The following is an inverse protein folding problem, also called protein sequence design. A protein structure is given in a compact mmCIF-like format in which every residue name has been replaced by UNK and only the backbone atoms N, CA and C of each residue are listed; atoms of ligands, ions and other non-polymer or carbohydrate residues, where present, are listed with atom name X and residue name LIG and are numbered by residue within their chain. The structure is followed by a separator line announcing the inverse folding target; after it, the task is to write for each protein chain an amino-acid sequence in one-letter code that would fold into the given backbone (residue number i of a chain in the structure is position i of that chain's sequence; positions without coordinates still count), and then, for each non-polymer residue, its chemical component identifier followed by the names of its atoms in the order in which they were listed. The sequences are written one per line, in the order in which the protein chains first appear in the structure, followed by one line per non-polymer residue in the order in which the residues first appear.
data_IF_970012522356
#
_entry.id   IF_970012522356
#
_cell.length_a   1.000
_cell.length_b   1.000
_cell.length_c   1.000
_cell.angle_alpha   90.00
_cell.angle_beta   90.00
_cell.angle_gamma   90.00
#
_symmetry.space_group_name_H-M   'P 1'
#
loop_
_entity.id
_entity.type
_entity.pdbx_description
1 polymer ?
#
# COMPACT_ATOMS: atom_id res chain seq x y z
N UNK A 1 4.67 16.25 33.26
CA UNK A 1 3.95 17.08 31.94
C UNK A 1 3.25 16.27 31.20
N UNK A 2 2.02 15.68 31.53
CA UNK A 2 1.25 15.04 30.90
C UNK A 2 1.56 13.09 30.10
N UNK A 3 1.28 12.40 30.99
CA UNK A 3 0.82 10.82 30.80
C UNK A 3 0.24 10.66 30.00
N UNK A 4 -0.51 11.32 28.53
CA UNK A 4 -2.07 10.92 28.37
C UNK A 4 -1.78 10.08 27.12
N UNK A 5 -0.43 9.83 26.43
CA UNK A 5 -0.07 8.64 25.50
C UNK A 5 -0.03 7.06 25.99
N UNK A 6 -1.12 6.86 26.79
CA UNK A 6 -0.95 5.09 26.90
C UNK A 6 -2.12 4.76 26.57
N UNK A 7 -3.03 4.79 25.79
CA UNK A 7 -3.89 4.30 25.34
C UNK A 7 -3.96 3.43 24.08
N UNK A 8 -2.67 2.04 24.24
CA UNK A 8 -2.69 1.41 23.73
C UNK A 8 -2.78 -0.39 23.80
N UNK A 9 -3.48 -0.62 24.69
CA UNK A 9 -3.76 -2.33 24.77
C UNK A 9 -5.68 -2.03 24.67
N UNK A 10 -6.33 -1.18 25.54
CA UNK A 10 -7.61 -0.48 24.80
C UNK A 10 -8.34 -0.74 23.81
N UNK A 11 -8.04 -0.26 22.83
CA UNK A 11 -8.13 0.00 21.79
C UNK A 11 -8.94 -1.07 21.16
N UNK A 12 -7.86 -2.42 21.00
CA UNK A 12 -8.39 -3.43 20.13
C UNK A 12 -9.50 -4.08 20.78
N UNK A 13 -10.09 -3.85 22.13
CA UNK A 13 -11.33 -4.37 22.95
C UNK A 13 -12.77 -3.82 22.76
N UNK A 14 -12.40 -2.26 22.67
CA UNK A 14 -13.58 -1.05 22.72
C UNK A 14 -14.49 -1.15 21.30
N UNK A 15 -14.04 -1.54 20.39
CA UNK A 15 -14.71 -1.91 19.34
C UNK A 15 -15.45 -3.08 19.39
N UNK A 16 -16.76 -2.64 19.02
CA UNK A 16 -17.94 -3.11 19.03
C UNK A 16 -18.07 -4.45 17.91
N UNK A 17 -18.39 -5.89 18.21
CA UNK A 17 -18.39 -6.71 17.17
C UNK A 17 -19.26 -6.14 15.53
N UNK A 18 -19.13 -5.19 15.20
CA UNK A 18 -19.93 -5.04 13.92
C UNK A 18 -20.31 -6.11 12.47
N UNK A 19 -19.33 -7.11 13.18
CA UNK A 19 -19.11 -8.42 11.98
C UNK A 19 -19.39 -9.57 12.12
N UNK A 20 -19.73 -10.27 11.47
CA UNK A 20 -19.47 -11.73 11.80
C UNK A 20 -18.49 -12.23 11.71
N UNK A 21 -17.40 -11.64 10.97
CA UNK A 21 -15.42 -11.69 10.88
C UNK A 21 -14.83 -11.20 12.04
N UNK A 22 -13.67 -12.28 12.16
CA UNK A 22 -12.59 -12.23 13.31
C UNK A 22 -11.90 -9.96 13.06
N UNK A 23 -10.81 -10.16 13.84
CA UNK A 23 -10.16 -9.17 13.36
C UNK A 23 -8.82 -9.35 13.45
N UNK A 24 -8.17 -8.38 12.76
CA UNK A 24 -6.81 -8.63 12.63
C UNK A 24 -5.84 -7.61 13.11
N UNK A 25 -4.85 -7.88 14.12
CA UNK A 25 -3.83 -6.78 14.25
C UNK A 25 -2.74 -7.18 13.63
N UNK A 26 -1.66 -6.19 13.44
CA UNK A 26 -0.34 -6.34 12.87
C UNK A 26 0.69 -5.76 13.03
N UNK A 27 1.53 -6.65 14.08
CA UNK A 27 3.13 -5.73 13.96
C UNK A 27 3.94 -5.71 13.16
N UNK A 28 3.71 -4.84 12.48
CA UNK A 28 4.49 -4.17 11.40
C UNK A 28 6.33 -3.69 12.11
N UNK A 29 7.44 -4.43 11.36
CA UNK A 29 8.56 -3.89 11.58
C UNK A 29 9.02 -3.53 10.21
N UNK A 30 10.58 -2.61 10.95
CA UNK A 30 11.57 -2.35 9.85
C UNK A 30 12.53 -3.61 8.83
N UNK A 31 12.83 -4.09 10.01
CA UNK A 31 13.53 -5.49 10.05
C UNK A 31 12.82 -6.82 10.68
N UNK A 32 13.85 -8.03 10.39
CA UNK A 32 14.04 -9.02 11.09
C UNK A 32 14.79 -8.53 12.53
N UNK A 33 14.45 -8.77 13.49
CA UNK A 33 14.78 -8.47 15.08
C UNK A 33 14.51 -7.08 15.68
N UNK A 34 13.91 -6.96 15.41
CA UNK A 34 13.18 -5.47 16.10
C UNK A 34 12.36 -5.72 17.01
N UNK A 35 12.13 -7.54 17.31
CA UNK A 35 10.98 -7.67 18.73
C UNK A 35 9.52 -8.21 18.25
N UNK A 36 9.22 -8.16 16.77
CA UNK A 36 7.48 -8.07 16.61
C UNK A 36 6.98 -9.78 17.42
N UNK A 37 8.03 -10.37 17.07
CA UNK A 37 6.99 -11.88 17.57
C UNK A 37 7.40 -11.58 19.61
N UNK A 38 8.79 -10.77 19.84
CA UNK A 38 8.29 -10.60 21.66
C UNK A 38 6.98 -9.75 21.87
N UNK A 39 6.76 -8.88 21.32
CA UNK A 39 5.53 -8.04 21.31
C UNK A 39 4.22 -8.66 21.69
N UNK A 40 3.77 -9.59 20.38
CA UNK A 40 2.94 -10.75 20.25
C UNK A 40 2.58 -11.66 20.75
N UNK A 41 3.68 -11.94 21.66
CA UNK A 41 4.22 -12.82 23.08
C UNK A 41 3.43 -12.12 24.22
N UNK A 42 4.45 -10.85 24.32
CA UNK A 42 3.55 -9.89 25.50
C UNK A 42 2.18 -9.79 25.27
N UNK A 43 1.50 -9.84 23.93
CA UNK A 43 0.22 -9.23 24.06
C UNK A 43 -0.65 -10.06 24.19
N UNK A 44 0.00 -11.73 23.96
CA UNK A 44 -0.96 -13.27 23.95
C UNK A 44 -1.19 -13.24 25.52
N UNK A 45 -0.18 -12.69 26.04
CA UNK A 45 -0.07 -13.23 27.88
C UNK A 45 -0.93 -12.39 28.31
N UNK A 46 -1.00 -10.94 28.06
CA UNK A 46 -1.83 -9.84 28.27
C UNK A 46 -3.02 -10.47 28.58
N UNK A 47 -3.74 -10.93 26.93
CA UNK A 47 -4.84 -11.46 26.85
C UNK A 47 -5.41 -12.80 27.86
N UNK A 48 -4.24 -13.17 27.92
CA UNK A 48 -4.59 -14.79 28.50
C UNK A 48 -4.53 -13.98 29.92
N UNK A 49 -4.09 -13.27 30.74
CA UNK A 49 -4.18 -12.71 32.12
C UNK A 49 -5.76 -12.00 32.32
N UNK A 50 -6.25 -11.92 31.13
CA UNK A 50 -7.49 -10.97 31.13
C UNK A 50 -8.22 -12.33 31.13
N UNK A 51 -8.11 -13.66 31.33
CA UNK A 51 -9.44 -14.72 31.08
C UNK A 51 -9.58 -14.70 29.46
N UNK A 52 -8.55 -14.00 28.56
CA UNK A 52 -9.32 -14.46 27.29
C UNK A 52 -8.66 -15.88 26.67
N UNK A 53 -9.33 -15.93 25.82
CA UNK A 53 -9.37 -17.35 24.73
C UNK A 53 -8.49 -17.30 23.65
N UNK A 54 -6.67 -17.72 24.21
CA UNK A 54 -5.58 -17.19 23.27
C UNK A 54 -4.79 -18.82 22.99
N UNK A 55 -4.95 -18.84 21.43
CA UNK A 55 -3.78 -19.86 21.26
C UNK A 55 -2.79 -19.16 20.25
N UNK A 56 -1.62 -19.89 20.00
CA UNK A 56 -0.31 -19.77 19.48
C UNK A 56 -0.59 -20.87 18.18
N UNK A 57 -1.05 -20.18 16.90
CA UNK A 57 -1.33 -20.98 15.86
C UNK A 57 0.29 -21.72 15.14
N UNK A 58 0.77 -21.00 14.83
CA UNK A 58 2.44 -20.56 14.94
C UNK A 58 3.11 -19.43 15.27
N UNK A 59 4.30 -19.59 15.76
CA UNK A 59 5.55 -18.71 16.50
C UNK A 59 6.97 -19.64 16.06
N UNK A 60 7.71 -18.86 15.17
CA UNK A 60 9.04 -18.88 14.83
C UNK A 60 9.93 -18.60 15.61
N UNK A 61 10.67 -19.25 16.55
CA UNK A 61 11.29 -19.23 17.79
C UNK A 61 12.83 -18.66 17.10
N UNK A 62 13.20 -19.21 16.01
CA UNK A 62 14.67 -19.42 15.49
C UNK A 62 15.76 -20.09 16.39
N UNK A 63 15.35 -20.42 17.94
CA UNK A 63 16.35 -21.10 18.11
C UNK A 63 16.25 -20.48 19.55
N UNK A 64 15.85 -19.07 19.76
CA UNK A 64 15.78 -18.32 20.93
C UNK A 64 15.56 -18.58 22.11
N UNK A 65 16.56 -19.09 23.09
CA UNK A 65 16.39 -19.41 24.25
C UNK A 65 14.76 -18.21 24.71
N UNK A 66 15.06 -16.82 24.70
CA UNK A 66 13.52 -16.18 25.54
C UNK A 66 12.82 -15.99 25.10
N UNK A 67 12.87 -16.29 23.71
CA UNK A 67 11.60 -16.04 22.50
C UNK A 67 10.97 -17.57 23.35
N UNK A 68 11.58 -18.70 23.52
CA UNK A 68 11.11 -19.93 23.76
C UNK A 68 10.37 -20.04 25.30
N UNK A 69 10.98 -18.84 26.17
CA UNK A 69 10.71 -18.63 27.32
C UNK A 69 9.31 -17.86 27.45
N UNK A 70 9.36 -17.00 26.61
CA UNK A 70 8.20 -16.11 26.61
C UNK A 70 7.16 -16.77 25.79
N UNK A 71 7.29 -18.29 25.23
CA UNK A 71 5.90 -19.00 24.69
C UNK A 71 5.57 -19.58 26.09
N UNK A 72 5.94 -19.79 27.32
CA UNK A 72 5.66 -20.37 28.59
C UNK A 72 4.57 -20.87 28.64
N UNK A 73 3.62 -20.71 28.86
CA UNK A 73 2.44 -21.55 29.25
C UNK A 73 0.97 -21.36 28.57
N UNK A 74 1.17 -20.31 27.47
CA UNK A 74 0.28 -19.99 26.51
C UNK A 74 0.09 -21.55 25.55
N UNK A 75 -1.03 -21.85 25.67
CA UNK A 75 -1.49 -22.65 24.29
C UNK A 75 -1.18 -23.06 22.90
N UNK A 76 -0.56 -23.80 22.60
CA UNK A 76 0.02 -23.99 21.70
C UNK A 76 -0.51 -24.81 20.26
N UNK A 77 -1.37 -24.85 19.48
CA UNK A 77 -2.11 -25.64 18.19
C UNK A 77 -1.13 -26.68 18.09
N UNK A 78 -0.67 -27.69 17.96
CA UNK A 78 0.06 -28.60 16.99
C UNK A 78 0.09 -28.23 15.89
N UNK A 79 2.00 -28.19 15.26
CA UNK A 79 2.09 -28.06 13.88
C UNK A 79 1.51 -29.22 12.79
N UNK A 80 0.90 -29.12 11.66
CA UNK A 80 1.15 -30.29 10.91
C UNK A 80 1.98 -30.72 9.86
N UNK A 81 2.07 -31.77 10.21
CA UNK A 81 3.67 -32.41 9.13
C UNK A 81 3.15 -32.96 7.77
N UNK A 82 4.18 -31.84 6.66
CA UNK A 82 3.39 -32.66 5.40
C UNK A 82 5.03 -32.73 4.87
N UNK A 83 4.85 -33.73 3.97
CA UNK A 83 5.79 -34.41 3.16
C UNK A 83 6.23 -34.13 2.20
N UNK A 84 7.44 -33.18 1.93
CA UNK A 84 7.69 -32.39 0.22
C UNK A 84 8.80 -32.87 0.37
N UNK A 85 9.22 -33.54 -1.01
CA UNK A 85 10.35 -34.02 -1.71
C UNK A 85 11.17 -34.73 -0.97
N UNK A 86 10.53 -35.72 -0.39
CA UNK A 86 11.03 -36.43 0.78
C UNK A 86 11.94 -35.84 1.97
N UNK A 87 11.62 -34.81 2.56
CA UNK A 87 11.57 -34.26 4.01
C UNK A 87 10.19 -33.70 4.56
N UNK A 88 10.09 -34.04 5.76
CA UNK A 88 9.08 -33.55 7.04
C UNK A 88 9.26 -31.96 6.97
N UNK A 89 8.28 -30.96 6.46
CA UNK A 89 8.39 -29.91 6.92
C UNK A 89 6.74 -29.77 8.13
N UNK A 90 7.02 -28.72 8.86
CA UNK A 90 5.79 -28.51 9.94
C UNK A 90 5.37 -26.98 8.99
N UNK A 91 3.89 -26.83 9.46
CA UNK A 91 3.15 -26.00 8.71
C UNK A 91 2.14 -25.81 9.82
N UNK A 92 1.45 -24.86 9.57
CA UNK A 92 0.38 -24.63 10.58
C UNK A 92 -0.82 -25.06 10.52
N UNK A 93 -1.61 -25.37 11.48
CA UNK A 93 -2.62 -26.69 11.56
C UNK A 93 -3.96 -25.58 11.25
N UNK A 94 -4.65 -24.94 10.70
CA UNK A 94 -5.33 -23.90 10.31
C UNK A 94 -6.69 -24.56 10.79
N UNK A 95 -7.13 -26.04 10.13
CA UNK A 95 -8.42 -26.51 10.70
C UNK A 95 -8.52 -27.30 11.87
N UNK A 96 -6.94 -27.63 12.70
CA UNK A 96 -7.06 -27.75 13.95
C UNK A 96 -7.82 -26.16 14.60
N UNK A 97 -6.61 -25.09 14.40
CA UNK A 97 -7.37 -24.04 15.07
C UNK A 97 -8.60 -23.43 14.58
N UNK A 98 -8.99 -23.79 13.88
CA UNK A 98 -10.60 -23.31 13.59
C UNK A 98 -11.84 -24.45 14.24
N UNK A 99 -10.97 -25.85 14.43
CA UNK A 99 -12.02 -26.85 14.90
C UNK A 99 -11.72 -26.61 16.63
N UNK A 100 -10.72 -25.72 17.03
CA UNK A 100 -10.42 -25.46 18.48
C UNK A 100 -11.41 -24.24 18.47
N UNK A 101 -11.56 -23.19 17.77
CA UNK A 101 -12.54 -22.23 18.12
C UNK A 101 -12.02 -20.95 19.04
N UNK A 102 -10.54 -20.66 19.00
CA UNK A 102 -9.98 -19.81 19.69
C UNK A 102 -10.66 -18.36 19.88
N UNK A 103 -10.31 -17.63 20.91
CA UNK A 103 -10.93 -16.21 20.52
C UNK A 103 -9.93 -15.47 19.67
N UNK A 104 -8.75 -15.70 20.41
CA UNK A 104 -7.61 -15.00 19.59
C UNK A 104 -6.36 -15.82 18.90
N UNK A 105 -6.11 -15.92 17.71
CA UNK A 105 -5.13 -16.58 17.19
C UNK A 105 -3.75 -16.35 16.70
N UNK A 106 -2.38 -16.45 17.65
CA UNK A 106 -1.07 -15.46 17.23
C UNK A 106 -0.79 -16.58 15.87
N UNK A 107 -0.46 -16.05 15.21
CA UNK A 107 0.49 -16.47 13.91
C UNK A 107 1.78 -15.66 13.53
N UNK A 108 2.76 -15.85 13.75
CA UNK A 108 3.96 -15.45 13.24
C UNK A 108 4.36 -15.41 11.38
N UNK A 109 5.07 -14.67 11.03
CA UNK A 109 5.40 -14.64 9.53
C UNK A 109 4.92 -14.23 8.44
N UNK A 110 3.75 -13.65 8.64
CA UNK A 110 2.99 -13.57 7.25
C UNK A 110 3.09 -13.80 6.20
N UNK A 111 4.30 -13.20 5.86
CA UNK A 111 4.98 -13.43 4.64
C UNK A 111 5.04 -14.32 4.18
N UNK A 112 5.17 -15.70 4.93
CA UNK A 112 5.50 -16.83 4.94
C UNK A 112 4.77 -17.74 3.12
N UNK A 113 5.60 -18.35 2.88
CA UNK A 113 4.70 -19.09 1.39
C UNK A 113 5.00 -20.50 2.13
N UNK A 114 3.83 -20.90 2.19
CA UNK A 114 3.43 -22.12 2.77
C UNK A 114 3.72 -23.16 2.28
N UNK A 115 4.24 -24.43 2.55
CA UNK A 115 4.78 -25.97 1.91
C UNK A 115 3.86 -26.43 0.94
N UNK A 116 4.34 -26.99 -0.35
CA UNK A 116 3.66 -27.38 -1.20
C UNK A 116 2.69 -28.61 -1.08
N UNK A 117 1.30 -28.84 -1.23
CA UNK A 117 0.20 -29.81 -0.27
C UNK A 117 -0.12 -29.08 0.62
N UNK A 118 0.25 -27.36 1.32
CA UNK A 118 -0.77 -27.54 2.44
C UNK A 118 -1.97 -26.74 1.68
N UNK A 119 -3.13 -25.98 2.58
CA UNK A 119 -4.32 -25.78 1.88
C UNK A 119 -4.53 -24.56 1.25
N UNK A 120 -3.43 -23.73 1.68
CA UNK A 120 -3.40 -22.09 0.88
C UNK A 120 -1.80 -22.39 0.63
N UNK A 121 -1.37 -20.98 -0.14
CA UNK A 121 0.09 -20.87 -0.84
C UNK A 121 0.81 -20.25 -0.19
N UNK A 122 0.05 -19.40 0.86
CA UNK A 122 0.52 -18.19 1.60
C UNK A 122 0.18 -17.92 2.65
N UNK A 123 0.96 -18.19 4.19
CA UNK A 123 0.08 -18.30 5.21
C UNK A 123 -0.87 -16.57 5.44
N UNK A 124 -0.78 -15.47 4.72
CA UNK A 124 -1.90 -14.67 5.36
C UNK A 124 -2.94 -15.12 4.59
N UNK A 125 -3.34 -16.06 3.64
CA UNK A 125 -4.45 -16.25 3.22
C UNK A 125 -5.05 -17.08 3.89
N UNK A 126 -4.12 -18.17 5.19
CA UNK A 126 -4.06 -18.97 6.52
C UNK A 126 -4.69 -17.68 7.61
N UNK A 127 -4.49 -16.93 7.22
CA UNK A 127 -4.72 -15.79 8.47
C UNK A 127 -5.79 -15.32 8.03
N UNK A 128 -6.40 -15.07 6.67
CA UNK A 128 -7.58 -14.43 6.47
C UNK A 128 -9.14 -15.46 6.83
N UNK A 129 -8.20 -16.92 6.18
CA UNK A 129 -9.11 -17.90 6.25
C UNK A 129 -9.79 -17.95 7.98
N UNK A 130 -8.83 -17.89 9.02
CA UNK A 130 -8.93 -17.60 10.50
C UNK A 130 -9.84 -16.50 10.72
N UNK A 131 -9.53 -15.28 10.10
CA UNK A 131 -10.84 -14.08 10.24
C UNK A 131 -11.81 -14.25 9.88
N UNK A 132 -11.88 -15.02 8.79
CA UNK A 132 -13.41 -15.43 8.28
C UNK A 132 -14.43 -16.21 9.06
N UNK A 133 -13.73 -17.28 10.10
CA UNK A 133 -14.27 -17.77 11.02
C UNK A 133 -14.89 -16.66 12.03
N UNK A 134 -14.51 -15.97 12.34
CA UNK A 134 -15.09 -15.10 13.46
C UNK A 134 -13.44 -14.83 14.71
N UNK A 135 -12.31 -15.81 14.20
CA UNK A 135 -11.39 -15.74 15.14
C UNK A 135 -10.56 -14.29 14.80
N UNK A 136 -10.38 -13.83 16.06
CA UNK A 136 -9.03 -12.73 15.90
C UNK A 136 -7.70 -13.20 15.63
N UNK A 137 -7.13 -12.39 14.65
CA UNK A 137 -5.78 -12.99 14.39
C UNK A 137 -4.98 -11.49 14.82
N UNK A 138 -3.38 -12.19 15.91
CA UNK A 138 -2.33 -11.30 16.01
C UNK A 138 -1.58 -11.61 15.47
N UNK A 139 -0.98 -11.22 14.48
CA UNK A 139 0.08 -11.12 13.29
C UNK A 139 1.46 -10.60 13.05
N UNK A 140 2.49 -10.61 12.71
CA UNK A 140 3.65 -9.80 12.45
C UNK A 140 4.29 -9.95 10.84
N UNK A 141 4.51 -8.41 10.66
CA UNK A 141 5.06 -8.33 9.18
C UNK A 141 6.35 -7.52 9.25
N UNK A 142 7.28 -7.72 8.42
CA UNK A 142 8.18 -6.62 7.81
C UNK A 142 7.92 -5.68 6.67
N UNK A 143 8.18 -4.55 6.81
CA UNK A 143 7.67 -3.72 5.80
C UNK A 143 8.32 -4.13 4.15
N UNK A 144 9.46 -4.44 4.33
CA UNK A 144 9.88 -5.50 3.06
C UNK A 144 9.13 -6.40 2.42
N UNK A 145 8.87 -7.04 3.08
CA UNK A 145 7.14 -7.52 2.32
C UNK A 145 6.13 -7.39 1.92
N UNK A 146 6.20 -6.52 1.75
CA UNK A 146 4.93 -5.27 1.41
C UNK A 146 5.19 -5.29 -0.81
N UNK A 147 4.33 -6.26 -0.99
CA UNK A 147 4.15 -5.83 -2.70
C UNK A 147 4.53 -4.90 -3.43
N UNK A 148 3.39 -3.53 -2.79
CA UNK A 148 4.39 -2.45 -3.60
C UNK A 148 5.66 -1.96 -3.41
N UNK A 149 6.27 -2.39 -1.85
CA UNK A 149 7.12 -2.00 -1.80
C UNK A 149 8.81 -2.30 -2.40
N UNK A 150 8.32 -3.74 -2.95
CA UNK A 150 9.35 -4.71 -3.28
C UNK A 150 10.67 -4.43 -3.89
N UNK A 151 9.91 -3.19 -5.08
CA UNK A 151 11.52 -2.53 -5.94
C UNK A 151 12.29 -1.60 -5.09
N UNK A 152 11.27 -0.92 -4.61
CA UNK A 152 12.06 0.17 -3.08
C UNK A 152 13.22 -0.41 -2.47
N UNK A 153 12.95 -1.54 -1.79
CA UNK A 153 13.60 -2.50 -1.11
C UNK A 153 14.90 -2.52 -1.61
N UNK A 154 14.53 -3.40 -2.99
CA UNK A 154 15.74 -3.88 -3.43
C UNK A 154 16.34 -3.29 -4.48
N UNK A 155 15.88 -1.61 -4.49
CA UNK A 155 16.85 -0.47 -4.50
C UNK A 155 17.57 -0.10 -3.39
N UNK A 156 17.19 -0.53 -2.35
CA UNK A 156 17.81 0.35 -1.25
C UNK A 156 18.46 -0.46 -0.69
N UNK A 157 18.56 -2.40 -0.77
CA UNK A 157 18.82 -3.48 -0.26
C UNK A 157 19.98 -3.94 -0.88
N UNK A 158 19.70 -3.93 -2.34
CA UNK A 158 20.18 -4.72 -3.15
C UNK A 158 19.72 -6.28 -3.14
N UNK A 159 18.89 -6.52 -2.68
CA UNK A 159 18.22 -7.85 -2.14
C UNK A 159 16.63 -8.23 -2.77
N UNK A 160 16.75 -9.27 -3.55
CA UNK A 160 15.23 -9.72 -3.76
C UNK A 160 14.45 -10.03 -3.03
N UNK A 161 13.38 -9.53 -2.43
CA UNK A 161 12.61 -10.41 -1.63
C UNK A 161 11.14 -11.16 -2.34
N UNK A 162 11.28 -12.26 -2.23
CA UNK A 162 10.50 -13.43 -2.98
C UNK A 162 8.86 -13.62 -1.91
N UNK A 163 9.27 -13.45 -0.72
CA UNK A 163 8.22 -13.79 0.02
C UNK A 163 7.25 -12.28 0.15
N UNK A 164 6.02 -11.88 -0.29
CA UNK A 164 5.56 -10.74 -0.55
C UNK A 164 4.05 -11.15 0.23
N UNK A 165 3.26 -10.28 0.66
CA UNK A 165 2.04 -9.93 1.57
C UNK A 165 1.26 -8.50 0.46
N UNK A 166 0.26 -8.67 -0.24
CA UNK A 166 -0.19 -8.10 -0.55
C UNK A 166 -1.10 -6.56 0.73
N UNK A 167 -0.81 -4.83 -0.13
CA UNK A 167 -0.84 -4.20 0.88
C UNK A 167 -2.11 -4.13 1.23
N UNK A 168 -3.11 -4.72 0.41
CA UNK A 168 -4.87 -4.70 0.64
C UNK A 168 -5.14 -5.62 1.97
N UNK A 169 -4.48 -6.23 2.55
CA UNK A 169 -4.27 -6.81 3.91
C UNK A 169 -3.83 -6.27 4.83
N UNK A 170 -3.15 -5.40 5.01
CA UNK A 170 -2.47 -4.47 6.10
C UNK A 170 -4.11 -3.21 5.66
N UNK A 171 -4.00 -2.58 4.72
CA UNK A 171 -5.44 -1.48 4.75
C UNK A 171 -6.80 -2.31 5.59
N UNK A 172 -6.59 -3.40 5.27
CA UNK A 172 -8.26 -3.91 5.89
C UNK A 172 -7.95 -4.70 7.06
N UNK A 173 -6.09 -3.97 7.85
CA UNK A 173 -6.78 -4.48 9.34
C UNK A 173 -7.09 -3.50 10.39
N UNK A 174 -7.46 -4.13 11.47
CA UNK A 174 -8.59 -3.01 12.51
C UNK A 174 -7.34 -3.08 13.45
N UNK A 175 -6.00 -3.23 13.22
CA UNK A 175 -5.23 -2.50 14.20
C UNK A 175 -3.81 -2.64 13.23
N UNK A 176 -2.50 -1.76 12.86
CA UNK A 176 -1.29 -1.71 12.62
C UNK A 176 -0.54 -1.06 13.67
N UNK A 177 0.48 -1.91 14.71
CA UNK A 177 1.30 -1.11 14.78
C UNK A 177 2.82 -1.47 14.80
N UNK A 178 3.53 -0.38 14.67
CA UNK A 178 4.66 -0.27 14.60
C UNK A 178 5.84 -1.02 15.89
N UNK A 179 6.42 -1.15 15.62
CA UNK A 179 8.08 -2.12 16.60
C UNK A 179 8.99 -1.55 16.02
N UNK A 180 9.31 -0.87 16.53
CA UNK A 180 10.90 0.10 16.42
C UNK A 180 12.45 -0.46 17.32
N UNK A 181 13.37 -0.10 17.08
CA UNK A 181 14.57 -0.10 17.75
C UNK A 181 15.47 0.80 16.83
N UNK A 182 16.30 1.19 17.77
CA UNK A 182 17.64 2.05 16.88
C UNK A 182 18.25 0.97 15.98
N UNK A 183 19.46 1.35 14.82
CA UNK A 183 19.98 0.82 14.00
C UNK A 183 21.14 0.52 15.07
N UNK A 184 21.47 1.10 15.49
CA UNK A 184 22.94 0.49 16.70
C UNK A 184 22.58 -0.60 17.37
N UNK A 185 20.93 -0.75 18.18
CA UNK A 185 20.46 -1.75 18.89
C UNK A 185 20.16 -3.05 17.50
N UNK A 186 19.70 -3.01 16.74
CA UNK A 186 19.35 -3.74 15.88
C UNK A 186 20.61 -4.40 15.11
N UNK A 187 21.71 -3.58 15.14
CA UNK A 187 22.86 -4.56 14.14
C UNK A 187 23.54 -4.85 15.70
N UNK A 188 23.66 -4.73 16.55
CA UNK A 188 24.28 -5.04 17.74
C UNK A 188 23.68 -6.42 18.55
N UNK A 189 22.28 -6.92 18.23
CA UNK A 189 22.01 -7.84 18.37
C UNK A 189 22.03 -8.90 16.86
N UNK A 190 21.81 -8.52 15.92
CA UNK A 190 22.35 -8.83 15.09
C UNK A 190 23.77 -9.94 15.03
N UNK A 191 24.94 -8.94 15.67
CA UNK A 191 26.60 -9.23 16.31
C UNK A 191 26.34 -10.74 16.95
N UNK A 192 25.34 -10.19 18.33
CA UNK A 192 25.03 -11.11 19.48
C UNK A 192 24.70 -12.89 18.79
N UNK A 193 24.38 -12.90 17.39
CA UNK A 193 23.97 -13.68 17.29
C UNK A 193 22.36 -14.15 17.55
N UNK A 194 21.82 -13.25 17.50
CA UNK A 194 20.23 -13.10 18.09
C UNK A 194 19.27 -12.92 16.80
N UNK A 195 19.62 -12.80 15.71
CA UNK A 195 18.75 -12.26 14.34
C UNK A 195 19.38 -13.56 13.65
N UNK A 196 20.42 -13.92 13.61
CA UNK A 196 20.92 -14.77 12.36
C UNK A 196 21.97 -15.86 12.73
N UNK A 197 22.60 -17.38 12.50
CA UNK A 197 23.24 -17.98 12.63
C UNK A 197 24.64 -17.26 12.28
N UNK A 198 25.58 -17.41 13.31
CA UNK A 198 27.36 -16.77 13.07
C UNK A 198 27.72 -16.71 11.42
N UNK A 199 27.68 -17.95 10.97
CA UNK A 199 27.76 -17.79 9.42
C UNK A 199 27.31 -16.43 8.10
N UNK A 200 26.05 -15.88 8.71
CA UNK A 200 25.23 -15.46 7.97
C UNK A 200 25.87 -13.78 8.28
N UNK A 201 26.06 -13.57 9.24
CA UNK A 201 25.96 -11.88 9.95
C UNK A 201 26.91 -11.28 9.97
N UNK A 202 28.06 -11.86 9.30
CA UNK A 202 28.93 -10.65 8.33
C UNK A 202 28.47 -10.86 7.32
N UNK A 203 27.77 -11.43 6.24
CA UNK A 203 26.74 -10.71 4.91
C UNK A 203 26.13 -10.09 5.12
N UNK A 204 25.09 -10.31 6.01
CA UNK A 204 24.21 -9.86 6.54
C UNK A 204 24.05 -7.75 6.99
N UNK A 205 25.56 -7.82 7.54
CA UNK A 205 25.79 -6.65 8.07
C UNK A 205 26.51 -5.72 6.89
N UNK A 206 26.79 -6.29 6.10
CA UNK A 206 27.51 -5.96 4.65
C UNK A 206 26.56 -5.77 3.84
N UNK A 207 25.23 -6.15 3.83
CA UNK A 207 24.63 -6.01 2.62
C UNK A 207 23.39 -5.43 3.28
N UNK A 208 22.01 -6.05 3.94
CA UNK A 208 20.88 -5.45 4.39
C UNK A 208 20.80 -4.86 5.50
N UNK A 209 22.16 -4.84 6.67
CA UNK A 209 21.85 -4.45 8.02
C UNK A 209 23.08 -3.07 7.85
N UNK A 210 22.81 -2.39 6.58
CA UNK A 210 23.63 -1.79 6.85
C UNK A 210 23.22 0.06 7.23
N UNK A 211 23.84 0.80 7.94
CA UNK A 211 22.70 1.50 8.68
C UNK A 211 22.17 2.48 8.10
N UNK A 212 22.40 2.99 6.73
CA UNK A 212 21.99 4.03 5.69
C UNK A 212 20.39 2.58 5.45
N UNK A 213 20.53 1.59 5.28
CA UNK A 213 19.15 0.85 4.42
C UNK A 213 18.55 0.51 5.89
N UNK A 214 18.66 0.44 6.93
CA UNK A 214 17.85 0.23 7.85
C UNK A 214 17.32 1.32 8.37
N UNK A 215 17.72 2.16 8.45
CA UNK A 215 17.64 4.35 7.92
C UNK A 215 16.01 4.43 7.44
N UNK A 216 16.48 3.68 6.08
CA UNK A 216 15.73 4.02 5.18
C UNK A 216 14.61 2.78 5.14
N UNK A 217 14.71 1.69 6.04
CA UNK A 217 13.24 0.87 6.21
C UNK A 217 12.35 1.07 6.96
N UNK A 218 12.72 2.22 8.06
CA UNK A 218 12.46 2.44 8.90
C UNK A 218 11.57 3.84 9.18
N UNK A 219 12.28 4.31 8.27
CA UNK A 219 11.27 5.71 7.71
C UNK A 219 10.41 5.06 6.72
N UNK A 220 10.38 3.90 5.47
CA UNK A 220 9.30 3.62 4.93
C UNK A 220 8.31 2.92 5.99
N UNK A 221 8.12 1.73 7.31
CA UNK A 221 7.70 1.49 7.86
C UNK A 221 6.47 2.53 8.82
N UNK A 222 7.59 3.66 9.38
CA UNK A 222 6.75 4.74 9.90
C UNK A 222 5.48 5.57 8.54
N UNK A 223 6.21 6.04 7.48
CA UNK A 223 5.08 6.18 6.56
C UNK A 223 3.86 5.55 6.38
N UNK A 224 4.70 4.43 5.80
CA UNK A 224 2.98 3.09 5.53
C UNK A 224 2.52 3.16 6.80
N UNK A 225 2.84 3.41 7.74
CA UNK A 225 1.25 3.63 9.27
C UNK A 225 1.31 4.81 9.20
N UNK A 226 1.96 5.74 8.77
CA UNK A 226 0.83 7.14 9.14
C UNK A 226 -0.25 7.23 7.78
N UNK A 227 0.14 6.96 6.87
CA UNK A 227 -0.77 6.43 5.39
C UNK A 227 -1.98 5.56 5.99
N UNK A 228 -1.79 4.27 6.90
CA UNK A 228 -2.80 3.53 7.41
C UNK A 228 -3.92 4.37 8.08
N UNK A 229 -3.37 5.17 8.93
CA UNK A 229 -3.84 6.43 9.97
C UNK A 229 -4.23 7.05 9.25
N UNK A 230 -3.97 7.98 8.25
CA UNK A 230 -4.68 8.61 7.35
C UNK A 230 -6.00 7.92 6.60
N UNK A 231 -5.86 6.63 6.09
CA UNK A 231 -7.26 5.85 5.09
C UNK A 231 -8.09 5.75 6.91
N UNK A 232 -7.38 5.23 7.90
CA UNK A 232 -8.48 4.97 9.52
C UNK A 232 -9.41 6.19 9.24
N UNK A 233 -8.54 7.36 9.59
CA UNK A 233 -9.19 8.96 10.01
C UNK A 233 -9.79 9.16 8.74
N UNK A 234 -9.83 8.95 7.73
CA UNK A 234 -10.65 9.53 6.77
C UNK A 234 -11.59 8.33 6.72
N UNK A 235 -11.71 7.17 6.84
CA UNK A 235 -12.40 6.41 6.95
C UNK A 235 -13.56 6.11 7.95
N UNK A 236 -13.07 6.54 9.55
CA UNK A 236 -13.96 7.36 10.42
C UNK A 236 -14.53 8.54 10.13
N UNK A 237 -13.93 9.52 9.78
CA UNK A 237 -14.75 11.00 9.35
C UNK A 237 -15.93 10.62 8.12
N UNK A 238 -15.82 9.81 7.27
CA UNK A 238 -16.95 9.39 6.09
C UNK A 238 -18.24 8.72 6.87
N UNK A 239 -17.58 7.67 7.87
CA UNK A 239 -18.72 6.73 8.41
C UNK A 239 -19.21 7.96 9.32
N UNK A 240 -19.07 9.07 9.90
CA UNK A 240 -19.32 9.75 10.65
C UNK A 240 -20.73 10.78 9.94
N UNK A 241 -19.85 11.00 8.89
CA UNK A 241 -20.48 12.23 8.20
C UNK A 241 -21.62 11.52 7.23
N UNK A 242 -22.04 10.41 6.74
CA UNK A 242 -22.80 9.51 6.25
C UNK A 242 -23.34 8.29 6.48
N UNK A 243 -24.96 8.45 7.53
CA UNK A 243 -25.87 7.17 7.70
C UNK A 243 -25.90 6.10 6.79
N UNK A 244 -24.52 5.19 6.80
CA UNK A 244 -24.56 3.92 6.17
C UNK A 244 -24.64 3.39 4.78
N UNK A 245 -24.22 4.73 3.48
CA UNK A 245 -24.08 4.51 1.98
C UNK A 245 -22.93 4.96 1.87
N UNK A 246 -21.97 3.97 1.54
CA UNK A 246 -20.97 4.15 0.58
C UNK A 246 -21.13 4.84 -0.81
N UNK A 247 -20.60 5.57 -1.10
CA UNK A 247 -19.56 6.02 -2.77
C UNK A 247 -18.29 5.65 -2.63
N UNK A 248 -17.66 4.19 -2.80
CA UNK A 248 -16.25 4.52 -2.68
C UNK A 248 -15.57 5.45 -3.33
N UNK A 249 -15.02 6.30 -2.98
CA UNK A 249 -14.25 7.30 -3.68
C UNK A 249 -13.20 6.66 -4.33
N UNK A 250 -13.42 5.93 -5.34
CA UNK A 250 -12.06 5.51 -6.50
C UNK A 250 -11.63 6.43 -6.91
N UNK A 251 -10.56 6.94 -6.58
CA UNK A 251 -9.45 7.65 -6.96
C UNK A 251 -9.71 7.45 -8.86
N UNK A 252 -9.75 8.77 -9.32
CA UNK A 252 -10.16 8.31 -11.04
C UNK A 252 -9.13 9.67 -11.32
N UNK A 253 -8.29 9.08 -12.39
CA UNK A 253 -7.41 10.46 -12.61
C UNK A 253 -7.66 10.86 -14.75
N UNK A 254 -7.29 11.98 -14.58
CA UNK A 254 -8.02 12.68 -16.09
C UNK A 254 -6.49 13.06 -16.49
N UNK A 255 -6.42 12.94 -18.06
CA UNK A 255 -5.01 13.74 -18.27
C UNK A 255 -6.01 14.28 -19.77
N UNK A 256 -5.45 15.11 -19.86
CA UNK A 256 -6.35 16.05 -21.48
C UNK A 256 -5.25 16.16 -22.07
N UNK A 257 -5.59 15.82 -22.90
CA UNK A 257 -4.91 15.61 -24.70
C UNK A 257 -5.19 16.90 -25.50
N UNK A 258 -3.98 17.76 -25.86
CA UNK A 258 -4.47 18.80 -26.84
C UNK A 258 -4.02 18.33 -28.15
N UNK A 259 -4.53 19.20 -29.31
CA UNK A 259 -3.95 18.89 -30.80
C UNK A 259 -2.32 19.18 -31.01
N UNK A 260 -2.10 19.87 -29.72
CA UNK A 260 -0.28 19.95 -30.21
C UNK A 260 0.32 19.19 -29.43
N UNK A 261 1.30 18.44 -29.99
CA UNK A 261 2.22 16.84 -29.75
C UNK A 261 3.08 17.09 -28.38
N UNK A 262 3.35 18.79 -28.60
CA UNK A 262 4.52 19.03 -27.66
C UNK A 262 4.24 18.52 -26.18
N UNK A 263 5.04 17.63 -24.93
CA UNK A 263 4.89 17.39 -23.96
C UNK A 263 3.95 16.31 -23.72
N UNK A 264 3.32 15.63 -24.77
CA UNK A 264 1.87 15.04 -24.59
C UNK A 264 2.58 13.71 -23.93
N UNK A 265 3.14 13.16 -24.47
CA UNK A 265 3.66 12.01 -24.25
C UNK A 265 4.30 11.49 -23.05
N UNK A 266 5.23 12.60 -22.39
CA UNK A 266 5.21 13.06 -21.01
C UNK A 266 4.63 13.24 -20.19
N UNK A 267 3.50 13.85 -20.64
CA UNK A 267 2.29 13.46 -19.62
C UNK A 267 1.02 12.50 -19.53
N UNK A 268 1.10 12.12 -20.17
CA UNK A 268 0.50 10.66 -20.76
C UNK A 268 1.09 9.79 -19.67
N UNK A 269 2.95 9.24 -20.07
CA UNK A 269 3.16 8.67 -18.55
C UNK A 269 3.21 8.98 -16.87
N UNK A 270 2.87 10.17 -16.74
CA UNK A 270 2.95 10.83 -15.93
C UNK A 270 1.64 10.61 -15.05
N UNK A 271 0.45 10.58 -16.13
CA UNK A 271 -0.79 10.23 -15.94
C UNK A 271 -0.74 9.17 -15.13
N UNK A 272 -0.34 8.28 -15.98
CA UNK A 272 -0.17 6.79 -15.90
C UNK A 272 0.15 6.11 -15.06
N UNK A 273 1.64 6.55 -14.86
CA UNK A 273 1.94 6.67 -12.97
C UNK A 273 1.39 6.83 -11.92
N UNK A 274 0.48 8.30 -12.30
CA UNK A 274 0.12 9.01 -11.12
C UNK A 274 -1.25 7.22 -10.88
N UNK A 275 -1.85 7.10 -11.90
CA UNK A 275 -3.05 6.30 -11.79
C UNK A 275 -2.62 4.96 -11.30
N UNK A 276 -1.58 4.37 -11.59
CA UNK A 276 -1.31 3.22 -10.79
C UNK A 276 -0.14 3.40 -9.65
N UNK A 277 -0.19 3.90 -9.32
CA UNK A 277 0.35 4.88 -7.91
C UNK A 277 -1.33 4.85 -6.44
N UNK A 278 -2.26 5.67 -7.69
CA UNK A 278 -3.26 5.51 -6.70
C UNK A 278 -4.66 4.30 -6.89
N UNK A 279 -3.80 3.19 -7.76
CA UNK A 279 -5.19 1.84 -8.01
C UNK A 279 -6.18 3.10 -8.48
N UNK A 280 -5.94 3.54 -9.91
CA UNK A 280 -7.17 4.44 -9.93
C UNK A 280 -7.64 3.87 -11.56
N UNK A 281 -8.95 4.24 -11.25
CA UNK A 281 -9.38 3.99 -13.51
C UNK A 281 -8.37 5.54 -14.06
N UNK A 282 -8.37 5.44 -15.20
CA UNK A 282 -7.82 7.08 -15.88
C UNK A 282 -8.53 6.94 -17.05
N UNK A 283 -8.59 8.27 -17.31
CA UNK A 283 -8.88 8.81 -18.50
C UNK A 283 -8.47 9.51 -19.23
N UNK A 284 -7.87 9.19 -21.11
CA UNK A 284 -7.87 9.98 -21.49
C UNK A 284 -8.38 10.73 -22.32
N UNK A 285 -8.56 12.34 -22.10
CA UNK A 285 -9.50 13.03 -22.70
C UNK A 285 -9.21 14.26 -24.04
N UNK A 286 -10.21 13.77 -24.89
CA UNK A 286 -9.54 15.01 -25.98
C UNK A 286 -10.65 15.48 -26.45
N UNK A 287 -10.76 16.76 -26.46
CA UNK A 287 -11.40 18.10 -26.86
C UNK A 287 -10.94 18.37 -28.09
N UNK A 288 -12.19 18.34 -29.16
CA UNK A 288 -12.18 18.96 -30.01
C UNK A 288 -13.01 20.12 -30.25
N UNK A 289 -12.49 21.51 -30.17
CA UNK A 289 -13.17 22.67 -30.92
C UNK A 289 -13.33 22.77 -31.85
N UNK A 290 -14.47 23.89 -32.32
CA UNK A 290 -14.47 24.64 -33.65
C UNK A 290 -13.54 24.80 -34.56
N UNK A 291 -12.10 25.79 -33.45
CA UNK A 291 -11.18 26.29 -34.33
C UNK A 291 -10.01 24.94 -34.52
N UNK A 292 -10.18 23.70 -33.81
CA UNK A 292 -8.85 22.58 -34.27
C UNK A 292 -9.92 21.15 -34.17
N UNK A 293 -11.06 21.56 -35.47
CA UNK A 293 -11.59 20.26 -36.12
C UNK A 293 -11.09 19.52 -36.38
N UNK A 294 -11.26 18.45 -36.54
CA UNK A 294 -10.32 17.14 -37.77
C UNK A 294 -10.09 17.96 -39.62
N UNK A 295 -10.55 18.60 -39.49
CA UNK A 295 -10.47 19.40 -40.81
C UNK A 295 -9.58 20.40 -41.14
N UNK A 296 -9.34 21.06 -39.85
CA UNK A 296 -8.30 22.24 -39.85
C UNK A 296 -7.42 22.06 -39.32
N UNK A 297 -6.98 20.76 -38.46
CA UNK A 297 -5.78 20.64 -37.76
C UNK A 297 -4.74 20.05 -39.12
N UNK A 298 -3.43 20.39 -38.99
CA UNK A 298 -2.24 19.59 -40.10
C UNK A 298 -2.51 18.06 -39.68
N UNK A 299 -2.11 17.60 -41.24
CA UNK A 299 -2.17 16.33 -41.26
C UNK A 299 -0.93 14.97 -40.38
N UNK A 300 -0.12 16.13 -39.93
CA UNK A 300 0.88 15.63 -38.61
C UNK A 300 0.49 16.10 -37.31
N UNK A 301 -0.09 17.06 -37.13
CA UNK A 301 -0.81 17.13 -35.68
C UNK A 301 -1.56 16.19 -35.20
N UNK A 302 -2.81 15.88 -36.46
CA UNK A 302 -3.71 14.61 -36.40
C UNK A 302 -3.06 13.29 -36.36
N UNK A 303 -2.17 12.91 -36.85
CA UNK A 303 -1.49 11.66 -36.64
C UNK A 303 -0.67 11.86 -35.33
N UNK A 304 -0.20 12.33 -34.85
CA UNK A 304 0.45 12.29 -33.35
C UNK A 304 -0.31 12.28 -32.45
N UNK A 305 -1.58 13.04 -32.61
CA UNK A 305 -2.84 13.13 -31.61
C UNK A 305 -3.08 11.73 -31.92
N UNK A 306 -3.74 10.76 -32.50
CA UNK A 306 -3.97 9.68 -32.91
C UNK A 306 -2.57 8.63 -32.66
N UNK A 307 -1.50 8.72 -32.05
CA UNK A 307 -0.52 8.13 -31.80
C UNK A 307 -0.36 8.52 -30.07
N UNK A 308 -0.93 9.16 -29.01
CA UNK A 308 -0.82 9.80 -28.19
C UNK A 308 -1.87 8.95 -27.62
N UNK A 309 -3.19 9.12 -28.75
CA UNK A 309 -4.38 8.24 -28.10
C UNK A 309 -4.36 6.75 -27.63
N UNK A 310 -3.63 6.26 -29.09
CA UNK A 310 -3.30 4.58 -28.78
C UNK A 310 -2.75 4.74 -27.90
N UNK A 311 -1.22 5.28 -27.49
CA UNK A 311 -0.25 5.19 -26.50
C UNK A 311 -1.04 5.03 -25.09
N UNK A 312 -1.61 6.02 -24.59
CA UNK A 312 -3.05 5.94 -23.67
C UNK A 312 -3.93 4.92 -23.73
N UNK A 313 -4.34 4.31 -24.54
CA UNK A 313 -5.16 2.71 -24.35
C UNK A 313 -4.55 2.02 -23.96
N UNK A 314 -3.22 1.86 -24.81
CA UNK A 314 -2.40 0.67 -24.76
C UNK A 314 -1.93 1.10 -23.26
N UNK A 315 -1.49 1.81 -22.21
CA UNK A 315 -1.36 2.08 -21.16
C UNK A 315 -2.30 2.21 -20.16
N UNK A 316 -3.56 1.29 -20.72
CA UNK A 316 -4.66 0.99 -20.06
C UNK A 316 -5.82 2.34 -19.69
N UNK A 317 -5.78 3.10 -20.08
CA UNK A 317 -6.62 4.65 -20.17
C UNK A 317 -7.50 4.23 -21.25
N UNK A 318 -9.22 4.88 -20.00
CA UNK A 318 -9.91 5.13 -21.10
C UNK A 318 -10.38 6.03 -21.91
N UNK A 319 -10.26 6.34 -23.33
CA UNK A 319 -10.02 7.00 -24.03
C UNK A 319 -11.43 7.70 -24.32
N UNK A 320 -11.33 8.87 -24.31
CA UNK A 320 -12.64 9.54 -24.80
C UNK A 320 -12.86 11.13 -25.43
N UNK A 321 -13.25 11.28 -26.53
CA UNK A 321 -13.43 11.97 -27.33
C UNK A 321 -14.48 12.97 -27.03
N UNK A 322 -14.52 13.99 -27.00
CA UNK A 322 -15.77 15.34 -27.02
C UNK A 322 -15.47 16.12 -27.89
N UNK A 323 -16.61 16.80 -28.16
CA UNK A 323 -17.13 18.05 -28.85
C UNK A 323 -17.37 19.41 -28.22
N UNK A 324 -17.05 20.22 -28.13
CA UNK A 324 -17.12 21.32 -27.17
C UNK A 324 -16.04 22.39 -27.96
N UNK A 325 -17.40 24.15 -27.60
CA UNK A 325 -16.68 25.43 -28.00
C UNK A 325 -16.27 25.75 -26.82
N UNK A 326 -16.14 25.52 -25.41
CA UNK A 326 -15.80 25.75 -24.30
C UNK A 326 -14.96 24.26 -23.64
N UNK A 327 -13.56 24.45 -23.69
CA UNK A 327 -12.54 23.43 -23.09
C UNK A 327 -12.59 23.20 -21.79
N UNK A 328 -12.38 24.40 -20.91
CA UNK A 328 -12.50 24.21 -19.60
C UNK A 328 -13.71 24.19 -19.12
N UNK A 329 -15.04 24.39 -19.45
CA UNK A 329 -16.57 23.72 -19.05
C UNK A 329 -16.25 22.35 -19.48
N UNK A 330 -16.13 21.64 -20.80
CA UNK A 330 -16.03 20.44 -21.22
C UNK A 330 -15.18 19.51 -19.90
N UNK A 331 -14.15 20.28 -19.82
CA UNK A 331 -13.37 19.29 -18.89
C UNK A 331 -13.96 18.89 -17.18
N UNK A 332 -14.75 20.24 -17.16
CA UNK A 332 -15.07 20.27 -15.88
C UNK A 332 -16.59 19.57 -15.99
N UNK A 333 -16.94 19.68 -15.91
CA UNK A 333 -18.29 18.77 -16.84
C UNK A 333 -18.37 17.32 -16.78
N UNK A 334 -17.59 16.55 -17.88
CA UNK A 334 -16.56 14.94 -17.84
C UNK A 334 -15.76 14.83 -16.24
N UNK A 335 -15.58 15.71 -15.62
CA UNK A 335 -14.93 15.29 -14.76
C UNK A 335 -15.85 14.93 -12.99
N UNK A 336 -16.64 16.00 -13.46
CA UNK A 336 -17.67 15.79 -12.56
C UNK A 336 -18.65 14.46 -12.71
N UNK A 337 -19.27 14.45 -14.32
CA UNK A 337 -19.55 13.18 -14.74
C UNK A 337 -19.18 11.77 -13.80
N UNK A 338 -18.14 11.97 -14.31
CA UNK A 338 -17.11 10.36 -14.37
C UNK A 338 -16.08 10.66 -12.80
N UNK A 339 -16.62 11.64 -11.91
CA UNK A 339 -16.31 11.79 -10.30
C UNK A 339 -14.48 11.12 -10.62
N UNK A 340 -14.37 12.19 -11.51
CA UNK A 340 -12.55 12.28 -11.58
C UNK A 340 -12.36 13.20 -9.70
N UNK A 341 -11.09 12.85 -9.66
CA UNK A 341 -10.49 13.24 -8.44
C UNK A 341 -9.15 13.94 -8.55
N UNK A 342 -7.99 13.30 -9.64
CA UNK A 342 -6.88 14.19 -9.86
C UNK A 342 -6.80 14.45 -11.01
N UNK A 343 -6.82 15.57 -11.66
CA UNK A 343 -6.71 16.00 -13.35
C UNK A 343 -5.33 16.31 -13.74
N UNK A 344 -4.43 15.98 -14.47
CA UNK A 344 -3.28 16.19 -15.27
C UNK A 344 -3.49 16.95 -16.55
N UNK A 345 -2.80 18.32 -16.28
CA UNK A 345 -2.41 18.84 -17.27
C UNK A 345 -1.28 19.81 -17.85
N UNK A 346 -0.60 19.45 -19.01
CA UNK A 346 0.29 20.57 -19.52
C UNK A 346 0.18 21.44 -19.60
N UNK A 347 1.49 22.28 -19.69
CA UNK A 347 1.56 23.79 -19.29
C UNK A 347 1.49 24.20 -21.35
N UNK A 348 0.34 24.76 -21.93
CA UNK A 348 0.05 25.13 -22.57
C UNK A 348 0.84 26.50 -22.33
N UNK A 349 1.78 26.97 -23.56
CA UNK A 349 2.68 28.33 -23.65
C UNK A 349 1.57 28.91 -24.97
N UNK A 350 0.60 30.09 -24.43
CA UNK A 350 -0.14 30.88 -25.17
C UNK A 350 1.17 31.89 -25.61
N UNK A 351 0.90 32.12 -26.82
CA UNK A 351 1.55 33.21 -27.80
C UNK A 351 1.93 34.60 -27.00
N UNK A 352 2.68 35.25 -27.05
CA UNK A 352 2.68 36.32 -26.11
C UNK A 352 1.37 37.64 -26.39
N UNK A 353 1.24 37.44 -27.17
CA UNK A 353 -0.21 38.26 -27.41
C UNK A 353 -1.64 37.63 -27.11
N UNK A 354 -1.41 36.22 -27.39
CA UNK A 354 -3.26 35.97 -26.64
C UNK A 354 -3.16 35.43 -24.74
N UNK A 355 -1.69 36.43 -24.54
CA UNK A 355 -1.83 36.29 -22.98
C UNK A 355 -2.27 37.74 -22.62
N UNK A 356 -2.45 38.73 -23.59
CA UNK A 356 -2.90 39.84 -22.92
C UNK A 356 -4.71 40.04 -23.49
N UNK A 357 -5.33 38.84 -24.00
CA UNK A 357 -6.84 39.40 -24.31
C UNK A 357 -7.43 37.39 -23.99
N UNK A 358 -6.70 36.73 -23.07
CA UNK A 358 -7.05 34.87 -22.57
C UNK A 358 -6.66 34.82 -21.40
N UNK A 359 -7.48 35.14 -19.89
CA UNK A 359 -7.03 34.60 -18.79
C UNK A 359 -7.01 33.22 -18.84
N UNK A 360 -5.37 32.51 -18.89
CA UNK A 360 -5.05 31.27 -18.90
C UNK A 360 -6.33 30.10 -18.80
N UNK A 361 -5.87 29.20 -19.28
CA UNK A 361 -7.22 28.45 -19.14
C UNK A 361 -7.03 27.67 -17.66
N UNK A 362 -5.45 27.47 -17.12
CA UNK A 362 -4.97 26.68 -16.08
C UNK A 362 -5.54 27.48 -14.99
N UNK A 363 -5.65 28.94 -14.97
CA UNK A 363 -6.17 30.26 -14.12
C UNK A 363 -7.70 29.93 -13.77
N UNK A 364 -8.55 29.60 -14.76
CA UNK A 364 -9.96 29.82 -14.42
C UNK A 364 -10.14 28.11 -13.87
N UNK A 365 -9.24 27.22 -14.22
CA UNK A 365 -9.73 25.76 -13.60
C UNK A 365 -9.35 25.86 -12.08
N UNK A 366 -8.02 26.65 -12.19
CA UNK A 366 -7.44 26.57 -10.18
C UNK A 366 -8.73 27.66 -9.65
N UNK A 367 -9.39 28.43 -10.38
CA UNK A 367 -10.56 28.96 -9.98
C UNK A 367 -11.84 28.53 -9.23
N UNK A 368 -11.73 27.40 -10.32
CA UNK A 368 -13.24 26.65 -9.92
C UNK A 368 -13.00 25.10 -9.22
N UNK A 369 -11.25 24.93 -9.21
CA UNK A 369 -10.86 23.72 -8.60
C UNK A 369 -11.28 23.51 -6.62
N UNK A 370 -12.61 23.61 -6.17
CA UNK A 370 -12.80 23.01 -5.25
C UNK A 370 -12.93 21.65 -4.42
N UNK A 371 -13.45 20.84 -5.47
CA UNK A 371 -13.89 19.12 -5.74
C UNK A 371 -12.66 18.01 -6.43
N UNK A 372 -11.32 19.33 -6.94
CA UNK A 372 -10.59 17.94 -7.68
C UNK A 372 -9.24 18.92 -7.72
N UNK A 373 -8.16 17.98 -7.49
CA UNK A 373 -6.80 18.13 -7.48
C UNK A 373 -6.64 18.10 -8.75
N UNK A 374 -5.64 19.87 -8.94
CA UNK A 374 -5.34 20.41 -10.29
C UNK A 374 -4.10 19.92 -10.09
N UNK A 375 -2.83 18.92 -10.68
CA UNK A 375 -1.63 18.62 -11.33
C UNK A 375 -1.03 19.24 -12.74
N UNK A 376 0.19 20.21 -12.44
CA UNK A 376 0.39 21.00 -13.76
C UNK A 376 1.44 20.64 -14.32
N UNK A 377 1.77 19.47 -15.31
CA UNK A 377 3.45 19.07 -15.67
C UNK A 377 3.79 20.23 -16.67
N UNK A 378 4.83 20.49 -16.43
CA UNK A 378 5.70 21.50 -16.86
C UNK A 378 6.60 20.83 -18.07
N UNK A 379 6.24 20.58 -19.12
CA UNK A 379 7.32 19.84 -20.36
C UNK A 379 9.00 20.36 -20.26
N UNK A 380 9.49 19.38 -20.54
CA UNK A 380 11.16 19.70 -20.00
C UNK A 380 11.43 21.04 -21.00
N UNK A 381 12.48 21.81 -20.59
CA UNK A 381 12.92 23.17 -21.47
C UNK A 381 14.01 22.81 -22.22
N UNK A 382 14.10 21.70 -22.61
CA UNK A 382 15.33 21.13 -23.15
C UNK A 382 15.56 20.75 -24.90
N UNK A 383 14.02 21.08 -25.24
CA UNK A 383 13.40 20.58 -26.34
C UNK A 383 13.13 21.83 -27.31
N UNK A 384 13.93 22.61 -27.24
CA UNK A 384 14.38 24.14 -28.01
C UNK A 384 15.52 23.51 -28.91
N UNK A 385 15.20 23.02 -30.38
CA UNK A 385 16.21 23.23 -31.35
C UNK A 385 14.65 23.36 -32.85
N UNK A 386 15.10 23.89 -33.45
CA UNK A 386 16.20 25.35 -33.83
C UNK A 386 15.87 26.38 -33.34
#
# INVERSE_FOLDING_TARGET
MNDEDRKEPEAFLDLTPQSQKGRLKVYLGCAAGVGKTCRMLDEAHQLSKQGRDVVLGFIETHGRAETTARVGALEIVPLREIEYRGVKLKEMDVDAIVARKPEFAVVDELAHTNVSGSKHNKRYQDVEALIATGINVITACNIQHLESLNQMVRRITGVEIRETVPDALLSRADQVVTVDISVEELRQRLREGQIYPPEQIEQALRNFFKPSNLASLRELALLEVARDQGRHREELELLRREGGRRPAVTERVMVCLSSNPEGSEELLRKAARTAAQLNAGWYAVHIETPSESVQKISTANFRALLNNINLAADMGAEVVWLKASDVTQAIMEFAREKKVTRIVIGRTHPTLWKRLLRRSITNRMLAQARDFDVEVVAGDPDERRP
#
